data_IF_940270296915
#
_entry.id   IF_940270296915
#
_cell.length_a   1.000
_cell.length_b   1.000
_cell.length_c   1.000
_cell.angle_alpha   90.00
_cell.angle_beta   90.00
_cell.angle_gamma   90.00
#
_symmetry.space_group_name_H-M   'P 1'
#
loop_
_entity.id
_entity.type
_entity.pdbx_description
1 polymer ?
#
# COMPACT_ATOMS: atom_id res chain seq x y z
N UNK A 1 4.46 28.06 26.43
CA UNK A 1 3.64 27.04 27.24
C UNK A 1 4.77 25.79 26.93
N UNK A 2 4.40 24.94 27.27
CA UNK A 2 5.12 23.42 27.37
C UNK A 2 5.31 22.68 26.18
N UNK A 3 4.60 23.03 24.90
CA UNK A 3 4.28 22.72 23.78
C UNK A 3 5.37 23.52 22.94
N UNK A 4 5.88 24.84 23.16
CA UNK A 4 6.94 25.51 22.57
C UNK A 4 8.04 24.88 22.79
N UNK A 5 8.23 24.02 23.13
CA UNK A 5 9.12 23.45 23.59
C UNK A 5 9.85 21.83 22.82
N UNK A 6 8.44 21.70 22.13
CA UNK A 6 8.75 20.08 21.30
C UNK A 6 9.49 20.29 19.95
N UNK A 7 10.37 19.86 19.73
CA UNK A 7 10.54 19.78 18.69
C UNK A 7 10.17 18.83 17.64
N UNK A 8 10.58 18.71 16.22
CA UNK A 8 9.89 17.32 15.58
C UNK A 8 10.41 15.86 15.83
N UNK A 9 12.10 16.28 16.19
CA UNK A 9 12.48 14.69 16.88
C UNK A 9 12.23 14.39 18.27
N UNK A 10 11.12 14.85 18.64
CA UNK A 10 10.78 14.86 20.01
C UNK A 10 9.59 13.41 19.78
N UNK A 11 9.12 14.22 18.85
CA UNK A 11 7.64 13.13 18.16
C UNK A 11 8.14 12.40 17.61
N UNK A 12 9.37 11.56 16.99
CA UNK A 12 9.82 10.59 16.40
C UNK A 12 10.29 9.14 17.73
N UNK A 13 9.54 8.30 17.08
CA UNK A 13 9.36 7.01 17.67
C UNK A 13 11.12 6.54 18.05
N UNK A 14 11.50 5.90 19.39
CA UNK A 14 12.74 5.81 19.35
C UNK A 14 12.70 4.10 19.97
N UNK A 15 13.65 3.43 19.23
CA UNK A 15 14.53 2.25 19.37
C UNK A 15 15.50 2.16 20.84
N UNK A 16 15.31 1.11 21.32
CA UNK A 16 15.79 0.57 22.10
C UNK A 16 16.62 -0.66 21.98
N UNK A 17 17.92 -0.61 21.86
CA UNK A 17 19.32 -1.53 22.14
C UNK A 17 19.45 -1.77 23.18
N UNK A 18 19.69 -3.25 24.10
CA UNK A 18 20.26 -3.18 25.52
C UNK A 18 19.76 -2.56 26.62
N UNK A 19 18.44 -1.49 26.63
CA UNK A 19 18.10 -0.41 27.38
C UNK A 19 18.85 0.94 27.01
N UNK A 20 19.39 1.13 25.89
CA UNK A 20 20.08 2.44 25.41
C UNK A 20 19.38 2.60 23.89
N UNK A 21 19.23 4.38 24.02
CA UNK A 21 18.01 4.81 23.02
C UNK A 21 18.94 4.59 22.02
N UNK A 22 18.27 4.38 20.87
CA UNK A 22 19.20 4.34 19.60
C UNK A 22 18.79 5.26 18.45
N UNK A 23 18.48 5.67 18.07
CA UNK A 23 18.41 7.41 16.42
C UNK A 23 18.14 6.26 15.32
N UNK A 24 17.60 6.27 14.57
CA UNK A 24 16.76 5.31 13.57
C UNK A 24 16.40 5.84 12.22
N UNK A 25 15.82 6.71 12.90
CA UNK A 25 14.62 8.04 12.05
C UNK A 25 15.37 9.26 12.10
N UNK A 26 15.35 9.85 11.03
CA UNK A 26 15.33 11.43 11.10
C UNK A 26 13.77 12.11 10.63
N UNK A 27 13.54 13.15 11.51
CA UNK A 27 12.31 13.84 10.91
C UNK A 27 12.31 14.43 9.40
N UNK A 28 13.01 14.62 8.56
CA UNK A 28 12.92 14.88 7.02
C UNK A 28 13.24 13.78 6.33
N UNK A 29 13.04 12.38 7.31
CA UNK A 29 12.93 10.81 6.03
C UNK A 29 11.57 10.76 5.95
N UNK A 30 10.78 11.18 6.74
CA UNK A 30 9.51 10.85 6.17
C UNK A 30 8.72 11.43 5.02
N UNK A 31 8.66 10.52 4.27
CA UNK A 31 7.84 10.37 3.17
C UNK A 31 6.50 10.81 2.99
N UNK A 32 5.91 11.86 2.70
CA UNK A 32 4.57 12.02 2.34
C UNK A 32 4.16 11.64 0.79
N UNK A 33 3.15 11.00 0.36
CA UNK A 33 2.59 10.75 -0.93
C UNK A 33 1.87 11.50 -1.34
N UNK A 34 0.95 12.32 -0.96
CA UNK A 34 -0.17 13.07 -0.96
C UNK A 34 0.11 14.25 -0.99
N UNK A 35 0.53 15.19 -1.87
CA UNK A 35 0.69 16.77 -1.76
C UNK A 35 -0.61 17.32 -1.50
N UNK A 36 -1.67 16.88 -1.67
CA UNK A 36 -3.41 17.34 -1.97
C UNK A 36 -3.85 17.56 -0.42
N UNK A 37 -2.84 16.29 0.58
CA UNK A 37 -3.22 16.82 2.39
C UNK A 37 -2.60 17.92 2.91
N UNK A 38 -3.16 19.14 2.41
CA UNK A 38 -2.37 20.41 3.40
C UNK A 38 -3.50 20.12 4.98
N UNK A 39 -2.71 19.92 5.34
CA UNK A 39 -3.18 20.07 7.01
C UNK A 39 -4.06 21.36 7.46
N UNK A 40 -3.57 22.34 6.61
CA UNK A 40 -4.07 23.60 6.83
C UNK A 40 -5.74 23.70 6.25
N UNK A 41 -5.86 22.70 5.50
CA UNK A 41 -7.97 23.19 5.13
C UNK A 41 -8.19 22.47 5.38
N UNK A 42 -7.51 21.19 5.82
CA UNK A 42 -8.56 19.67 7.03
C UNK A 42 -8.84 20.14 8.82
N UNK A 43 -7.84 20.61 8.97
CA UNK A 43 -7.32 21.07 10.77
C UNK A 43 -6.87 20.11 11.42
N UNK A 44 -6.83 18.73 10.61
CA UNK A 44 -6.21 17.28 11.30
C UNK A 44 -4.50 17.26 10.41
N UNK A 45 -3.90 17.61 11.60
CA UNK A 45 -2.70 17.24 10.82
C UNK A 45 -2.13 15.27 10.46
N UNK A 46 -1.30 14.71 10.10
CA UNK A 46 -1.20 13.43 9.98
C UNK A 46 -1.62 12.54 11.01
N UNK A 47 -2.43 11.76 11.65
CA UNK A 47 -2.34 11.46 12.99
C UNK A 47 -1.73 10.14 12.90
N UNK A 48 -1.23 9.33 11.91
CA UNK A 48 -0.53 8.14 11.84
C UNK A 48 0.88 8.28 10.60
N UNK A 49 1.68 7.57 11.98
CA UNK A 49 2.70 6.96 10.89
C UNK A 49 3.21 6.12 10.38
N UNK A 50 3.51 5.43 9.54
CA UNK A 50 3.94 3.93 8.85
C UNK A 50 5.32 3.95 9.51
N UNK A 51 5.99 2.62 9.94
CA UNK A 51 7.78 2.82 9.95
C UNK A 51 8.08 1.35 9.37
N UNK A 52 8.53 1.28 8.29
CA UNK A 52 9.24 0.11 7.68
C UNK A 52 10.71 0.39 8.36
N UNK A 53 11.00 -0.76 9.16
CA UNK A 53 12.29 -1.00 9.81
C UNK A 53 13.57 -2.44 9.06
N UNK A 54 14.52 -2.32 8.45
CA UNK A 54 15.16 -3.24 8.29
C UNK A 54 16.21 -3.61 9.43
N UNK A 55 16.15 -4.82 9.93
CA UNK A 55 16.69 -5.52 10.93
C UNK A 55 18.13 -6.75 10.65
N UNK A 56 19.04 -6.31 10.74
CA UNK A 56 20.09 -7.68 10.91
C UNK A 56 19.92 -8.53 11.60
N UNK A 57 18.93 -9.76 11.66
CA UNK A 57 18.55 -10.50 12.83
C UNK A 57 20.22 -11.17 13.39
N UNK A 58 21.10 -11.24 12.56
CA UNK A 58 22.40 -12.22 13.06
C UNK A 58 23.49 -10.98 14.24
N UNK A 59 23.23 -9.94 13.24
CA UNK A 59 24.39 -8.61 13.94
C UNK A 59 23.29 -8.15 14.90
N UNK A 60 21.94 -8.06 15.16
CA UNK A 60 21.48 -7.26 15.87
C UNK A 60 21.28 -5.72 15.74
N UNK A 61 21.15 -5.53 14.47
CA UNK A 61 21.14 -4.00 14.20
C UNK A 61 20.49 -3.48 13.44
N UNK A 62 19.96 -2.31 13.49
CA UNK A 62 19.33 -1.40 12.26
C UNK A 62 19.98 -1.32 11.33
N UNK A 63 19.49 -1.54 9.89
CA UNK A 63 20.28 -1.33 8.52
C UNK A 63 19.71 -0.41 8.11
N UNK A 64 18.50 -0.04 7.97
CA UNK A 64 17.50 1.14 7.48
C UNK A 64 16.51 1.38 8.00
N UNK A 65 15.77 2.25 7.79
CA UNK A 65 14.69 2.46 8.06
C UNK A 65 13.64 3.87 7.45
N UNK A 66 12.12 3.68 6.78
CA UNK A 66 11.54 4.41 6.02
C UNK A 66 10.36 5.11 6.98
N UNK A 67 9.83 6.31 7.50
CA UNK A 67 8.75 6.54 7.44
C UNK A 67 7.64 6.95 6.74
N UNK A 68 6.60 6.79 6.81
CA UNK A 68 5.81 6.91 5.91
C UNK A 68 4.54 7.71 6.48
N UNK A 69 3.83 8.78 6.12
CA UNK A 69 3.33 9.68 6.89
C UNK A 69 1.84 9.54 6.98
N UNK A 70 1.06 8.37 6.65
CA UNK A 70 -0.09 7.72 6.47
C UNK A 70 -0.09 6.46 7.18
N UNK A 71 -1.63 6.05 7.09
CA UNK A 71 -2.11 5.10 7.46
C UNK A 71 -1.86 3.81 6.36
N UNK A 72 -1.81 2.82 7.02
CA UNK A 72 -1.67 1.53 5.78
C UNK A 72 -3.14 0.53 6.22
N UNK A 73 -3.47 0.27 4.99
CA UNK A 73 -4.94 -0.77 4.90
C UNK A 73 -3.91 -2.23 5.41
N UNK A 74 -3.14 -2.30 4.72
CA UNK A 74 -2.24 -3.69 4.79
C UNK A 74 -1.17 -3.54 3.53
N UNK A 75 -0.17 -4.74 4.11
CA UNK A 75 0.89 -4.83 3.86
C UNK A 75 1.39 -6.03 3.29
N UNK A 76 1.99 -6.21 1.71
CA UNK A 76 2.15 -7.43 1.00
C UNK A 76 3.76 -7.25 0.58
N UNK A 77 4.43 -8.25 1.01
CA UNK A 77 6.02 -8.50 0.51
C UNK A 77 6.36 -9.33 -0.45
N UNK A 78 6.62 -9.32 -1.41
CA UNK A 78 7.45 -9.92 -2.61
C UNK A 78 8.68 -10.58 -2.02
N UNK A 79 9.65 -10.97 -3.44
CA UNK A 79 10.85 -11.05 -3.36
C UNK A 79 12.05 -9.97 -3.50
N UNK A 80 11.28 -8.93 -4.24
CA UNK A 80 12.07 -7.79 -4.63
C UNK A 80 11.41 -6.38 -4.02
N UNK A 81 10.09 -6.43 -3.23
CA UNK A 81 9.58 -5.15 -2.92
C UNK A 81 8.86 -5.00 -1.63
N UNK A 82 8.12 -3.88 -1.05
CA UNK A 82 7.16 -3.78 -0.18
C UNK A 82 6.12 -3.43 -0.46
N UNK A 83 4.59 -3.31 -0.25
CA UNK A 83 3.95 -2.90 -1.04
C UNK A 83 3.04 -2.74 0.58
N UNK A 84 2.98 -0.80 0.79
CA UNK A 84 2.28 -0.85 1.48
C UNK A 84 0.53 -0.34 0.66
N UNK A 85 -0.73 -0.81 1.27
CA UNK A 85 -1.99 -0.21 0.49
C UNK A 85 -2.98 0.69 1.40
N UNK A 86 -3.26 1.52 1.10
CA UNK A 86 -4.00 2.44 1.58
C UNK A 86 -5.25 2.74 0.85
N UNK A 87 -6.37 3.05 1.32
CA UNK A 87 -7.75 2.24 1.03
C UNK A 87 -8.64 3.93 0.96
N UNK A 88 -9.77 4.34 0.22
CA UNK A 88 -10.67 5.55 0.54
C UNK A 88 -11.47 5.22 -0.42
N UNK A 89 -12.41 6.03 0.16
CA UNK A 89 -13.84 6.09 -0.39
C UNK A 89 -14.94 4.91 0.15
N UNK A 90 -16.00 4.94 -0.89
CA UNK A 90 -16.94 3.53 -1.05
C UNK A 90 -17.63 3.73 -2.02
N UNK A 91 -18.14 2.52 -2.35
CA UNK A 91 -19.34 2.47 -3.38
C UNK A 91 -18.13 3.05 -4.66
N UNK A 92 -18.85 3.63 -5.76
CA UNK A 92 -18.36 4.17 -6.90
C UNK A 92 -17.04 4.52 -6.77
N UNK A 93 -16.75 5.27 -5.70
CA UNK A 93 -15.55 6.21 -5.32
C UNK A 93 -14.32 5.56 -4.68
N UNK A 94 -14.94 4.02 -4.43
CA UNK A 94 -13.66 3.07 -3.77
C UNK A 94 -12.26 2.99 -4.34
N UNK A 95 -11.29 3.87 -4.02
CA UNK A 95 -10.31 2.89 -4.50
C UNK A 95 -9.10 2.57 -3.50
N UNK A 96 -7.96 1.92 -4.09
CA UNK A 96 -6.99 1.69 -3.59
C UNK A 96 -6.01 2.16 -3.57
N UNK A 97 -4.79 2.61 -2.95
CA UNK A 97 -3.65 3.26 -3.43
C UNK A 97 -2.04 2.56 -3.11
N UNK A 98 -1.47 1.85 -4.01
CA UNK A 98 -0.16 0.99 -3.77
C UNK A 98 0.96 1.37 -3.79
N UNK A 99 1.93 1.81 -2.61
CA UNK A 99 3.48 2.45 -2.53
C UNK A 99 3.78 1.30 -2.33
N UNK A 100 5.04 1.04 -3.40
CA UNK A 100 6.33 0.34 -3.56
C UNK A 100 7.17 0.99 -3.10
N UNK A 101 7.89 -0.27 -2.18
CA UNK A 101 9.51 -0.12 -1.94
C UNK A 101 10.18 -1.03 -2.16
N UNK A 102 11.52 -0.87 -2.71
CA UNK A 102 12.50 -1.97 -3.00
C UNK A 102 13.21 -2.27 -1.64
N UNK A 103 13.20 -3.93 -1.77
CA UNK A 103 13.64 -4.61 -0.58
C UNK A 103 15.44 -4.59 -0.71
N UNK A 104 15.96 -4.16 -1.91
CA UNK A 104 17.20 -3.96 -1.98
C UNK A 104 17.95 -2.91 -1.17
N UNK A 105 19.21 -3.46 -0.88
CA UNK A 105 19.59 -2.12 -0.15
C UNK A 105 19.32 -0.95 0.66
N UNK A 106 18.34 -0.01 0.25
CA UNK A 106 17.82 1.24 0.97
C UNK A 106 16.56 1.06 1.28
N UNK A 107 15.74 0.30 1.18
CA UNK A 107 14.06 0.14 1.12
C UNK A 107 13.40 1.57 0.65
N UNK A 108 14.34 1.77 -0.67
CA UNK A 108 14.14 3.10 -1.53
C UNK A 108 12.64 3.22 -1.84
N UNK A 109 11.57 4.01 -1.48
CA UNK A 109 10.14 4.27 -2.10
C UNK A 109 10.60 4.20 -3.78
N UNK A 110 9.54 3.29 -4.57
CA UNK A 110 9.81 3.54 -6.13
C UNK A 110 9.08 4.16 -6.79
N UNK A 111 7.52 4.08 -6.07
CA UNK A 111 6.43 5.09 -6.73
C UNK A 111 5.33 4.40 -6.28
N UNK A 112 4.11 4.85 -6.81
CA UNK A 112 2.68 4.64 -6.54
C UNK A 112 1.68 4.21 -7.88
N UNK A 113 0.68 3.67 -7.45
CA UNK A 113 -0.43 3.51 -8.70
C UNK A 113 -1.77 3.18 -8.01
N UNK A 114 -2.97 4.78 -8.39
CA UNK A 114 -4.11 4.06 -8.25
C UNK A 114 -5.19 3.03 -8.90
N UNK A 115 -5.44 1.78 -8.29
CA UNK A 115 -6.54 1.42 -8.53
C UNK A 115 -7.84 1.26 -7.88
N UNK A 116 -8.82 1.35 -8.51
CA UNK A 116 -10.62 1.30 -8.98
C UNK A 116 -11.13 0.18 -7.81
N UNK A 117 -11.26 0.47 -6.34
CA UNK A 117 -12.06 -0.56 -5.76
C UNK A 117 -10.96 -0.78 -4.61
N UNK A 118 -11.22 -1.86 -3.35
CA UNK A 118 -10.51 -2.20 -2.45
C UNK A 118 -9.75 -3.40 -2.89
N UNK A 119 -8.51 -3.66 -2.59
CA UNK A 119 -7.83 -4.67 -2.22
C UNK A 119 -8.37 -5.40 -0.86
N UNK A 120 -8.47 -4.83 0.68
CA UNK A 120 -9.48 -5.79 1.14
C UNK A 120 -10.92 -5.63 1.63
N UNK A 121 -11.29 -7.04 1.71
CA UNK A 121 -12.50 -7.06 1.87
C UNK A 121 -12.17 -7.99 2.84
N UNK A 122 -13.60 -9.30 2.76
CA UNK A 122 -13.73 -10.40 3.64
C UNK A 122 -12.52 -11.70 3.86
N UNK A 123 -11.50 -11.09 2.82
CA UNK A 123 -10.35 -12.14 2.38
C UNK A 123 -9.29 -11.44 2.75
N UNK A 124 -8.28 -12.20 2.73
CA UNK A 124 -6.74 -11.69 3.10
C UNK A 124 -6.25 -11.16 2.08
N UNK A 125 -5.50 -9.91 2.52
CA UNK A 125 -5.11 -9.41 0.73
C UNK A 125 -4.01 -9.72 0.17
N UNK A 126 -3.23 -10.69 0.84
CA UNK A 126 -1.94 -11.57 0.37
C UNK A 126 -1.86 -12.15 -0.67
N UNK A 127 -3.56 -12.73 -0.88
CA UNK A 127 -3.69 -13.29 -2.08
C UNK A 127 -4.12 -13.01 -2.94
N UNK A 128 -4.29 -11.26 -2.76
CA UNK A 128 -5.01 -10.31 -3.92
C UNK A 128 -4.02 -9.51 -4.28
N UNK A 129 -2.75 -9.53 -4.01
CA UNK A 129 -1.82 -8.83 -4.52
C UNK A 129 -0.85 -9.83 -4.72
N UNK A 130 -0.03 -9.39 -6.24
CA UNK A 130 1.08 -10.66 -6.58
C UNK A 130 2.01 -9.34 -7.89
N UNK A 131 3.18 -9.70 -6.88
CA UNK A 131 4.43 -9.51 -8.13
C UNK A 131 5.00 -10.26 -8.99
N UNK A 132 4.87 -10.42 -10.09
CA UNK A 132 5.36 -11.01 -11.11
C UNK A 132 5.81 -10.35 -12.37
N UNK A 133 7.08 -10.78 -12.64
CA UNK A 133 8.20 -10.55 -13.68
C UNK A 133 7.95 -8.80 -13.66
N UNK A 134 8.21 -8.24 -12.60
CA UNK A 134 8.29 -6.73 -12.59
C UNK A 134 6.65 -5.88 -13.16
N UNK A 135 5.69 -6.67 -13.22
CA UNK A 135 4.21 -6.32 -12.81
C UNK A 135 3.50 -6.25 -11.62
N UNK A 136 2.58 -5.78 -10.88
CA UNK A 136 2.31 -5.84 -9.78
C UNK A 136 0.68 -6.14 -10.17
N UNK A 137 0.25 -7.26 -10.38
CA UNK A 137 -1.33 -7.88 -10.32
C UNK A 137 -2.03 -7.66 -9.04
N UNK A 138 -3.21 -7.11 -9.24
CA UNK A 138 -4.18 -6.80 -7.60
C UNK A 138 -5.51 -6.93 -8.69
N UNK A 139 -6.17 -7.37 -7.86
CA UNK A 139 -7.59 -8.12 -7.62
C UNK A 139 -8.22 -7.32 -6.16
N UNK A 140 -9.33 -6.03 -6.64
CA UNK A 140 -10.16 -5.40 -5.90
C UNK A 140 -11.69 -5.68 -6.46
N UNK A 141 -12.32 -5.44 -4.90
CA UNK A 141 -13.64 -5.33 -5.46
C UNK A 141 -14.77 -3.81 -4.86
N UNK A 142 -15.17 -3.67 -5.39
CA UNK A 142 -15.97 -2.31 -5.32
C UNK A 142 -17.57 -2.77 -5.24
N UNK A 143 -17.76 -2.40 -4.04
CA UNK A 143 -19.41 -2.49 -3.74
C UNK A 143 -20.51 -1.75 -4.06
N UNK A 144 -21.44 -2.53 -5.20
CA UNK A 144 -21.89 -1.60 -5.86
C UNK A 144 -23.66 -1.72 -6.01
N UNK A 145 -24.14 -2.19 -5.23
CA UNK A 145 -25.74 -2.59 -4.80
C UNK A 145 -26.29 -2.37 -3.48
N UNK A 146 -27.56 -2.50 -3.32
CA UNK A 146 -28.23 -2.76 -2.19
C UNK A 146 -28.25 -3.87 -1.42
N UNK A 147 -27.50 -4.94 -1.71
CA UNK A 147 -26.87 -5.87 -0.81
C UNK A 147 -25.43 -6.01 -0.51
N UNK A 148 -25.44 -7.11 0.17
CA UNK A 148 -23.77 -7.29 0.73
C UNK A 148 -22.93 -8.20 -0.12
N UNK A 149 -23.69 -8.63 -0.79
CA UNK A 149 -22.98 -9.25 -2.22
C UNK A 149 -22.73 -8.85 -3.23
N UNK A 150 -23.42 -7.30 -3.49
CA UNK A 150 -23.12 -6.88 -5.03
C UNK A 150 -22.28 -5.61 -5.33
N UNK A 151 -21.33 -6.90 -5.67
CA UNK A 151 -19.81 -6.58 -5.88
C UNK A 151 -18.76 -6.40 -7.43
N UNK A 152 -18.61 -5.45 -7.87
CA UNK A 152 -17.70 -5.43 -9.05
C UNK A 152 -16.87 -5.99 -8.65
N UNK A 153 -15.60 -6.71 -9.20
CA UNK A 153 -14.38 -7.55 -8.99
C UNK A 153 -13.16 -6.91 -10.57
N UNK A 154 -12.41 -6.56 -10.31
CA UNK A 154 -11.40 -5.95 -11.28
C UNK A 154 -9.79 -6.53 -11.42
N UNK A 155 -9.15 -7.15 -11.93
CA UNK A 155 -7.88 -7.64 -11.67
C UNK A 155 -7.18 -6.29 -12.77
N UNK A 156 -6.42 -5.66 -11.79
CA UNK A 156 -5.43 -4.48 -12.73
C UNK A 156 -4.06 -5.38 -12.59
N UNK A 157 -3.58 -4.54 -13.39
CA UNK A 157 -1.72 -4.79 -13.79
C UNK A 157 -1.11 -3.53 -14.21
N UNK A 158 -0.15 -3.54 -12.67
CA UNK A 158 0.62 -2.14 -12.84
C UNK A 158 1.67 -2.91 -13.26
N UNK A 159 2.50 -1.45 -13.97
CA UNK A 159 4.12 -1.47 -13.90
C UNK A 159 4.52 -0.55 -13.69
N UNK A 160 5.84 -0.43 -13.07
CA UNK A 160 6.78 0.74 -12.81
C UNK A 160 7.03 1.43 -13.85
N UNK A 161 7.03 2.76 -13.75
CA UNK A 161 7.39 3.70 -14.67
C UNK A 161 8.96 3.82 -15.08
N UNK A 162 9.59 3.88 -15.95
CA UNK A 162 11.22 4.02 -15.77
C UNK A 162 11.48 5.68 -15.27
N UNK A 163 10.61 6.41 -15.89
CA UNK A 163 10.59 8.09 -15.56
C UNK A 163 10.32 9.14 -14.61
N UNK A 164 9.58 8.08 -13.76
CA UNK A 164 8.67 8.47 -12.68
C UNK A 164 8.37 7.70 -11.96
N UNK A 165 7.73 8.18 -10.42
CA UNK A 165 7.64 7.47 -9.44
C UNK A 165 6.19 6.56 -9.40
N UNK A 166 5.09 6.45 -10.06
CA UNK A 166 4.29 5.92 -10.93
C UNK A 166 4.14 4.37 -10.99
N UNK A 167 3.55 3.89 -10.48
CA UNK A 167 3.07 2.29 -10.71
C UNK A 167 1.53 2.85 -12.09
N UNK A 168 2.08 2.53 -13.23
CA UNK A 168 0.92 2.69 -14.39
C UNK A 168 0.35 1.60 -14.73
N UNK A 169 -1.33 1.99 -14.96
CA UNK A 169 -2.26 0.94 -15.06
C UNK A 169 -1.68 0.74 -16.33
N UNK A 170 -1.35 -0.43 -16.84
CA UNK A 170 -1.07 -1.46 -18.15
C UNK A 170 -2.50 -2.02 -18.75
N UNK A 171 -2.92 -3.14 -17.78
CA UNK A 171 -4.36 -4.01 -18.54
C UNK A 171 -4.85 -3.58 -16.89
N UNK A 172 -6.49 -3.63 -17.25
CA UNK A 172 -7.15 -4.03 -16.35
C UNK A 172 -8.58 -5.09 -17.15
N UNK A 173 -9.48 -5.63 -16.15
CA UNK A 173 -10.13 -6.45 -16.42
C UNK A 173 -11.59 -6.45 -15.43
N UNK A 174 -12.65 -6.58 -16.02
CA UNK A 174 -12.82 -6.47 -17.36
C UNK A 174 -12.68 -5.30 -17.91
N UNK A 175 -12.29 -5.51 -19.55
CA UNK A 175 -12.30 -4.47 -20.41
C UNK A 175 -13.17 -4.63 -21.60
N UNK A 176 -12.70 -3.65 -22.44
CA UNK A 176 -13.93 -3.56 -23.75
C UNK A 176 -13.88 -4.82 -25.09
N UNK A 177 -12.68 -5.50 -24.76
CA UNK A 177 -12.29 -6.68 -25.27
C UNK A 177 -12.59 -7.72 -24.87
N UNK A 178 -12.41 -7.46 -23.42
CA UNK A 178 -12.64 -9.12 -22.52
C UNK A 178 -13.71 -8.30 -21.60
N UNK A 179 -15.23 -7.90 -21.78
CA UNK A 179 -16.19 -7.86 -21.25
C UNK A 179 -17.15 -8.70 -19.96
N UNK A 180 -16.63 -9.53 -20.08
CA UNK A 180 -16.89 -10.87 -18.84
C UNK A 180 -16.40 -10.48 -17.50
N UNK A 181 -17.91 -9.80 -16.55
CA UNK A 181 -17.55 -10.00 -15.63
C UNK A 181 -16.72 -11.00 -14.94
N UNK A 182 -15.48 -10.72 -13.76
CA UNK A 182 -14.43 -11.26 -12.77
C UNK A 182 -15.94 -11.98 -11.65
N UNK A 183 -16.98 -12.59 -11.70
CA UNK A 183 -17.89 -12.92 -10.96
C UNK A 183 -19.15 -13.73 -11.52
N UNK A 184 -19.54 -15.08 -10.91
CA UNK A 184 -21.23 -15.33 -11.29
C UNK A 184 -21.90 -13.88 -10.57
N UNK A 185 -22.74 -13.80 -10.85
CA UNK A 185 -23.61 -12.89 -10.19
C UNK A 185 -24.50 -12.45 -8.79
N UNK A 186 -24.32 -12.04 -8.42
CA UNK A 186 -24.51 -12.29 -6.14
C UNK A 186 -23.45 -12.97 -5.66
N UNK A 187 -22.33 -13.27 -6.45
CA UNK A 187 -21.10 -13.91 -5.54
C UNK A 187 -19.99 -12.84 -4.96
N UNK A 188 -19.46 -12.87 -3.83
CA UNK A 188 -18.46 -12.06 -3.56
C UNK A 188 -17.21 -13.35 -3.62
N UNK A 189 -16.17 -12.66 -3.75
CA UNK A 189 -15.04 -13.52 -4.08
C UNK A 189 -14.35 -13.87 -2.47
N UNK A 190 -14.42 -15.79 -2.45
CA UNK A 190 -13.77 -15.63 -1.08
C UNK A 190 -12.45 -16.36 -1.35
N UNK A 191 -12.04 -16.30 -2.95
CA UNK A 191 -10.29 -16.54 -2.48
C UNK A 191 -10.02 -15.70 -3.98
N UNK A 192 -8.92 -15.72 -4.05
CA UNK A 192 -7.87 -15.15 -5.26
C UNK A 192 -6.08 -16.48 -4.87
N UNK A 193 -6.39 -16.49 -6.05
CA UNK A 193 -4.49 -17.44 -6.58
C UNK A 193 -3.85 -16.31 -7.44
N UNK A 194 -2.85 -16.15 -7.19
CA UNK A 194 -1.68 -16.23 -8.54
C UNK A 194 -1.24 -17.73 -8.76
N UNK A 195 -0.68 -17.76 -9.83
CA UNK A 195 0.10 -18.93 -10.18
C UNK A 195 0.58 -18.58 -11.60
N UNK A 196 2.00 -18.49 -11.60
CA UNK A 196 2.54 -18.22 -12.82
C UNK A 196 1.43 -16.67 -13.68
N UNK A 197 1.50 -17.07 -14.88
CA UNK A 197 0.94 -15.99 -15.82
C UNK A 197 -1.16 -16.50 -15.39
N UNK A 198 -1.54 -17.22 -14.23
CA UNK A 198 -2.69 -17.72 -14.42
C UNK A 198 -3.18 -16.86 -12.90
N UNK A 199 -4.51 -16.27 -13.00
CA UNK A 199 -5.35 -16.41 -11.60
C UNK A 199 -6.44 -17.47 -11.73
N UNK A 200 -6.50 -17.27 -10.55
CA UNK A 200 -7.72 -18.42 -10.02
C UNK A 200 -9.13 -17.38 -8.89
N UNK A 201 -10.06 -17.53 -9.10
CA UNK A 201 -10.77 -16.96 -8.40
C UNK A 201 -11.94 -18.00 -7.99
#
# INVERSE_FOLDING_TARGET
>A
SALEEVTSEDLLPKAYINNEPVDFLNSTDCLMINEDHDASTTGYGYPTMTLLVAVNVAEQTIENSVCYLESTNGVYVSQESIYFIQQEGWGDNSKSFIHKFDLDADLAYTGSGEVQGHLTGRGQLDFRINEHNGYVRVVTSQWTGDNEDARDHRLTVLQQSSDSYNLEQVSVLPNSANPAEIRKPNEALYGVRFFGNKLYL
#
